data_IF_795004870624
#
_entry.id   IF_795004870624
#
_cell.length_a   1.000
_cell.length_b   1.000
_cell.length_c   1.000
_cell.angle_alpha   90.00
_cell.angle_beta   90.00
_cell.angle_gamma   90.00
#
_symmetry.space_group_name_H-M   'P 1'
#
loop_
_entity.id
_entity.type
_entity.pdbx_description
1 polymer ?
#
# COMPACT_ATOMS: atom_id res chain seq x y z
N UNK A 1 28.22 40.00 -9.04
CA UNK A 1 26.36 40.31 -8.00
C UNK A 1 25.77 38.89 -8.75
N UNK A 2 25.68 37.66 -7.62
CA UNK A 2 25.17 36.75 -7.83
C UNK A 2 23.90 37.00 -6.68
N UNK A 3 23.22 37.22 -7.04
CA UNK A 3 21.48 37.60 -6.35
C UNK A 3 20.88 36.70 -6.59
N UNK A 4 21.04 35.27 -6.76
CA UNK A 4 19.35 34.39 -6.30
C UNK A 4 18.69 34.76 -5.57
N UNK A 5 17.49 35.54 -5.66
CA UNK A 5 16.47 35.23 -4.88
C UNK A 5 16.37 34.13 -3.93
N UNK A 6 16.18 33.98 -2.69
CA UNK A 6 15.65 33.11 -1.86
C UNK A 6 14.70 32.13 -2.59
N UNK A 7 15.04 31.13 -2.50
CA UNK A 7 14.05 30.06 -3.72
C UNK A 7 12.57 29.26 -2.76
N UNK A 8 11.82 30.05 -2.85
CA UNK A 8 10.63 29.69 -1.94
C UNK A 8 10.41 27.99 -2.04
N UNK A 9 10.11 27.38 -1.07
CA UNK A 9 9.78 25.87 -1.35
C UNK A 9 8.27 26.27 -1.80
N UNK A 10 7.93 24.98 -2.80
CA UNK A 10 6.88 24.53 -2.73
C UNK A 10 6.23 23.84 -2.14
N UNK A 11 4.71 23.31 -2.76
CA UNK A 11 4.11 21.94 -2.00
C UNK A 11 4.98 20.81 -2.20
N UNK A 12 5.12 20.72 -3.63
CA UNK A 12 5.88 19.52 -3.85
C UNK A 12 7.36 19.92 -3.50
N UNK A 13 8.80 20.51 -3.33
CA UNK A 13 9.73 20.72 -2.87
C UNK A 13 9.82 20.20 -1.00
N UNK A 14 8.80 20.81 -0.48
CA UNK A 14 7.62 19.90 1.08
C UNK A 14 7.70 18.80 1.26
N UNK A 15 7.33 18.21 0.37
CA UNK A 15 6.66 16.55 0.31
C UNK A 15 7.09 16.10 -0.25
N UNK A 16 8.81 16.35 -0.90
CA UNK A 16 9.57 15.39 -1.28
C UNK A 16 10.32 15.78 -0.34
N UNK A 17 10.76 16.83 0.29
CA UNK A 17 11.46 16.68 2.17
C UNK A 17 10.60 15.70 3.22
N UNK A 18 9.50 15.60 3.09
CA UNK A 18 8.62 14.82 3.72
C UNK A 18 9.13 13.29 3.70
N UNK A 19 8.98 12.67 2.07
CA UNK A 19 9.43 11.62 2.10
C UNK A 19 10.97 11.60 2.50
N UNK A 20 11.59 12.22 2.07
CA UNK A 20 13.08 11.64 2.46
C UNK A 20 13.20 11.58 3.78
N UNK A 21 12.15 12.54 4.81
CA UNK A 21 11.92 12.18 6.58
C UNK A 21 11.35 10.92 6.33
N UNK A 22 10.13 10.40 5.99
CA UNK A 22 9.75 9.19 6.31
C UNK A 22 10.73 7.63 5.65
N UNK A 23 11.05 7.94 4.62
CA UNK A 23 12.27 7.54 4.11
C UNK A 23 13.66 6.68 5.40
N UNK A 24 13.73 7.90 6.53
CA UNK A 24 14.61 8.08 7.47
C UNK A 24 14.03 7.46 8.88
N UNK A 25 12.78 7.21 9.12
CA UNK A 25 11.87 6.48 9.71
C UNK A 25 11.65 7.37 10.67
N UNK A 26 11.39 8.88 10.24
CA UNK A 26 10.82 9.43 11.64
C UNK A 26 9.28 10.16 10.77
N UNK A 27 8.38 9.50 11.03
CA UNK A 27 7.24 9.62 10.59
C UNK A 27 6.35 10.51 11.39
N UNK A 28 6.62 11.09 12.52
CA UNK A 28 6.31 12.15 12.96
C UNK A 28 6.85 13.35 12.36
N UNK A 29 7.91 14.25 12.08
CA UNK A 29 8.35 14.96 11.32
C UNK A 29 8.13 15.12 9.96
N UNK A 30 8.11 13.93 9.48
CA UNK A 30 7.48 13.44 7.71
C UNK A 30 6.38 14.07 7.80
N UNK A 31 5.20 13.67 8.90
CA UNK A 31 4.11 14.40 8.99
C UNK A 31 3.93 15.89 8.52
N UNK A 32 4.80 16.65 10.03
CA UNK A 32 4.56 18.29 9.70
C UNK A 32 5.13 18.51 8.56
N UNK A 33 6.14 18.19 7.80
CA UNK A 33 6.55 18.32 6.12
C UNK A 33 5.36 18.92 5.24
N UNK A 34 4.69 17.24 5.45
CA UNK A 34 3.72 16.94 4.74
C UNK A 34 2.29 18.34 4.96
N UNK A 35 2.49 18.24 6.16
CA UNK A 35 1.14 19.53 6.42
C UNK A 35 1.76 21.08 6.48
N UNK A 36 3.44 21.28 6.30
CA UNK A 36 3.36 22.53 5.97
C UNK A 36 3.20 22.68 3.98
N UNK A 37 3.31 21.26 3.10
CA UNK A 37 3.21 21.18 1.96
C UNK A 37 1.61 21.34 1.31
N UNK A 38 0.72 20.85 2.53
CA UNK A 38 -0.85 20.86 2.48
C UNK A 38 -1.22 22.48 3.03
N UNK A 39 -0.49 23.47 3.53
CA UNK A 39 -0.20 24.39 3.62
C UNK A 39 0.25 25.57 2.69
N UNK A 40 0.68 25.41 2.32
CA UNK A 40 0.78 25.71 0.38
C UNK A 40 0.02 25.75 -0.46
N UNK A 41 -0.26 24.68 -0.78
CA UNK A 41 -1.66 23.62 -1.61
C UNK A 41 -2.40 22.59 -0.99
N UNK A 42 -3.65 23.27 -0.47
CA UNK A 42 -4.47 22.38 0.28
C UNK A 42 -5.07 21.36 -0.37
N UNK A 43 -4.78 21.40 -2.11
CA UNK A 43 -5.12 20.41 -2.82
C UNK A 43 -3.91 19.14 -3.84
N UNK A 44 -3.00 19.17 -2.59
CA UNK A 44 -1.91 18.53 -3.14
C UNK A 44 -1.94 17.28 -3.26
N UNK A 45 -2.56 16.43 -3.68
CA UNK A 45 -2.82 15.01 -3.33
C UNK A 45 -1.83 14.29 -2.86
N UNK A 46 -0.39 14.41 -3.29
CA UNK A 46 0.22 13.63 -2.79
C UNK A 46 0.98 14.25 -1.10
N UNK A 47 -0.07 15.13 -1.29
CA UNK A 47 0.50 15.51 0.71
C UNK A 47 -0.40 15.07 1.76
N UNK A 48 -1.66 14.63 0.98
CA UNK A 48 -2.41 14.01 2.03
C UNK A 48 -2.05 12.13 1.59
N UNK A 49 -1.36 11.59 0.49
CA UNK A 49 -0.62 10.06 0.39
C UNK A 49 -0.34 10.15 1.76
N UNK A 50 1.17 11.20 1.49
CA UNK A 50 2.45 10.77 2.56
C UNK A 50 1.95 11.17 3.71
N UNK A 51 1.04 11.44 4.25
CA UNK A 51 -0.19 11.64 5.52
C UNK A 51 -0.63 10.56 5.69
N UNK A 52 -1.21 9.96 5.07
CA UNK A 52 -1.84 8.67 4.82
C UNK A 52 -1.08 7.41 5.52
N UNK A 53 0.30 7.48 4.92
CA UNK A 53 1.57 6.59 5.03
C UNK A 53 2.38 6.86 6.37
N UNK A 54 2.33 7.86 6.83
CA UNK A 54 2.56 8.50 7.82
C UNK A 54 1.57 7.93 8.76
N UNK A 55 0.66 8.16 9.04
CA UNK A 55 -0.12 7.83 10.07
C UNK A 55 -0.58 5.78 9.66
N UNK A 56 -0.18 5.35 9.10
CA UNK A 56 0.00 3.72 8.55
C UNK A 56 0.70 3.48 9.55
N UNK A 57 2.52 4.20 9.49
CA UNK A 57 3.67 3.69 10.70
C UNK A 57 3.53 4.35 12.36
N UNK A 58 2.52 5.01 12.11
CA UNK A 58 2.30 5.44 13.04
C UNK A 58 1.02 4.57 14.53
N UNK A 59 0.73 3.36 13.50
CA UNK A 59 -0.30 2.67 13.86
C UNK A 59 -1.71 2.92 13.97
N UNK A 60 -2.49 4.29 13.28
CA UNK A 60 -3.08 5.11 13.02
C UNK A 60 -3.90 4.93 11.92
N UNK A 61 -4.17 3.15 11.78
CA UNK A 61 -5.13 3.27 10.44
C UNK A 61 -6.21 3.88 10.31
N UNK A 62 -7.24 4.14 11.38
CA UNK A 62 -8.69 5.34 10.98
C UNK A 62 -7.70 6.59 10.23
N UNK A 63 -6.87 7.53 10.89
CA UNK A 63 -6.39 8.40 10.49
C UNK A 63 -5.82 8.23 8.91
N UNK A 64 -4.72 6.99 8.48
CA UNK A 64 -4.56 6.52 7.03
C UNK A 64 -5.72 6.41 6.32
N UNK A 65 -6.78 6.22 6.57
CA UNK A 65 -8.21 5.89 5.87
C UNK A 65 -8.37 7.19 5.49
N UNK A 66 -8.20 7.68 6.06
CA UNK A 66 -9.02 9.14 6.11
C UNK A 66 -8.27 10.43 5.03
N UNK A 67 -7.25 10.14 5.32
CA UNK A 67 -5.79 10.86 4.74
C UNK A 67 -5.85 10.60 3.29
N UNK A 68 -5.67 9.26 3.30
CA UNK A 68 -6.07 8.31 1.66
C UNK A 68 -7.10 8.30 0.91
N UNK A 69 -8.13 8.97 2.01
CA UNK A 69 -9.57 9.32 1.16
C UNK A 69 -9.52 10.64 0.66
N UNK A 70 -8.83 11.54 0.87
CA UNK A 70 -8.33 12.66 0.29
C UNK A 70 -7.97 12.92 -0.60
N UNK A 71 -6.59 11.99 -0.35
CA UNK A 71 -5.54 11.93 -1.57
C UNK A 71 -7.09 11.05 -2.78
N UNK A 72 -7.14 10.18 -2.82
CA UNK A 72 -8.32 9.38 -3.83
C UNK A 72 -9.07 10.52 -4.61
N UNK A 73 -9.31 11.87 -3.27
CA UNK A 73 -10.21 12.43 -4.01
C UNK A 73 -10.37 13.62 -5.16
N UNK A 74 -8.90 13.97 -5.33
CA UNK A 74 -8.42 15.28 -5.48
C UNK A 74 -7.74 15.02 -7.26
N UNK A 75 -7.34 15.20 -7.52
CA UNK A 75 -6.95 15.38 -9.20
C UNK A 75 -4.87 15.85 -8.96
N UNK A 76 -4.65 15.11 -9.85
CA UNK A 76 -2.99 15.23 -10.08
C UNK A 76 -2.40 14.82 -11.20
N UNK A 77 -1.52 15.79 -11.38
CA UNK A 77 -0.66 14.79 -12.38
C UNK A 77 0.19 13.67 -12.45
N UNK A 78 -0.52 12.89 -13.28
CA UNK A 78 0.22 11.43 -13.37
C UNK A 78 2.04 11.87 -14.09
N UNK A 79 2.40 12.86 -14.53
CA UNK A 79 3.54 13.07 -14.83
C UNK A 79 4.40 13.30 -13.85
N UNK A 80 4.12 14.01 -12.22
CA UNK A 80 4.82 14.63 -11.31
C UNK A 80 4.70 13.18 -10.57
N UNK A 81 4.20 12.80 -9.94
CA UNK A 81 3.37 11.61 -9.04
C UNK A 81 2.53 10.25 -9.69
N UNK A 82 3.58 9.74 -10.54
CA UNK A 82 3.00 8.45 -11.12
C UNK A 82 2.29 7.51 -10.38
N UNK A 83 2.73 6.79 -9.50
CA UNK A 83 2.55 5.71 -8.50
C UNK A 83 1.43 6.34 -7.62
N UNK A 84 0.86 7.28 -7.22
CA UNK A 84 -0.01 8.12 -6.66
C UNK A 84 -1.07 7.29 -6.33
N UNK A 85 -1.97 6.65 -7.57
CA UNK A 85 -2.96 5.60 -7.43
C UNK A 85 -2.98 4.32 -6.58
N UNK A 86 -1.70 3.84 -7.08
CA UNK A 86 -1.21 2.40 -6.23
C UNK A 86 -0.98 2.66 -5.07
N UNK A 87 -0.16 3.51 -4.69
CA UNK A 87 0.07 4.27 -3.11
C UNK A 87 -0.84 3.89 -2.51
N UNK A 88 -1.99 4.99 -2.72
CA UNK A 88 -3.31 4.96 -1.87
C UNK A 88 -3.88 3.75 -1.74
N UNK A 89 -3.66 3.20 -3.11
CA UNK A 89 -4.75 1.80 -3.27
C UNK A 89 -3.92 0.68 -1.73
N UNK A 90 -3.14 0.69 -2.29
CA UNK A 90 -2.13 -0.40 -1.15
C UNK A 90 -1.76 0.40 0.53
N UNK A 91 -2.07 1.29 0.25
CA UNK A 91 -1.87 2.01 1.44
C UNK A 91 -3.47 1.68 2.06
N UNK A 92 -4.65 2.33 1.66
CA UNK A 92 -6.00 1.48 2.05
C UNK A 92 -6.13 0.40 2.30
N UNK A 93 -5.55 -0.75 1.28
CA UNK A 93 -5.87 -2.45 1.66
C UNK A 93 -4.51 -2.91 3.12
N UNK A 94 -3.31 -2.22 3.77
CA UNK A 94 -2.94 -2.01 4.87
C UNK A 94 -3.70 -1.60 5.98
N UNK A 95 -4.32 -0.13 5.49
CA UNK A 95 -5.12 0.60 7.02
C UNK A 95 -6.45 -0.58 6.98
N UNK A 96 -7.09 -0.63 6.39
CA UNK A 96 -8.03 -1.70 6.26
C UNK A 96 -8.03 -2.99 7.24
N UNK A 97 -6.84 -3.29 6.64
CA UNK A 97 -6.63 -5.18 7.11
C UNK A 97 -6.24 -4.69 8.43
N UNK A 98 -5.62 -3.39 8.81
CA UNK A 98 -5.15 -3.16 10.51
C UNK A 98 -6.22 -3.07 11.13
N UNK A 99 -7.32 -2.95 10.58
CA UNK A 99 -8.94 -2.29 10.91
C UNK A 99 -9.93 -3.68 11.23
N UNK A 100 -9.27 -4.68 10.75
CA UNK A 100 -10.18 -5.74 10.53
C UNK A 100 -11.35 -5.52 9.61
N UNK A 101 -11.09 -4.69 8.35
CA UNK A 101 -12.21 -5.02 7.16
C UNK A 101 -12.06 -5.36 5.99
N UNK A 102 -12.48 -6.86 6.46
CA UNK A 102 -11.81 -7.42 5.26
C UNK A 102 -12.78 -7.45 3.77
N UNK A 103 -14.03 -6.73 4.04
CA UNK A 103 -14.44 -6.44 2.70
C UNK A 103 -13.72 -4.88 2.06
N UNK A 104 -13.28 -4.43 2.70
CA UNK A 104 -12.91 -3.40 2.06
C UNK A 104 -10.98 -3.32 1.56
N UNK A 105 -10.59 -4.35 2.31
CA UNK A 105 -9.59 -4.78 2.18
C UNK A 105 -9.18 -5.35 0.95
N UNK A 106 -10.25 -6.69 0.37
CA UNK A 106 -10.58 -7.27 -0.70
C UNK A 106 -11.09 -5.55 -1.99
N UNK A 107 -11.97 -5.38 -1.67
CA UNK A 107 -12.15 -3.96 -2.83
C UNK A 107 -10.91 -2.93 -3.09
N UNK A 108 -10.33 -2.30 -2.15
CA UNK A 108 -9.15 -1.57 -2.44
C UNK A 108 -7.69 -2.44 -2.78
N UNK A 109 -7.75 -3.82 -2.59
CA UNK A 109 -6.31 -4.76 -3.10
C UNK A 109 -7.13 -4.95 -4.94
N UNK A 110 -8.34 -4.90 -4.99
CA UNK A 110 -9.07 -4.73 -6.22
C UNK A 110 -8.74 -3.96 -7.15
N UNK A 111 -8.55 -2.67 -6.49
CA UNK A 111 -8.65 -1.27 -6.98
C UNK A 111 -7.38 -1.33 -7.88
N UNK A 112 -6.03 -1.74 -6.63
CA UNK A 112 -4.93 -1.62 -7.03
C UNK A 112 -4.24 -2.62 -8.06
N UNK A 113 -5.01 -3.85 -7.86
CA UNK A 113 -3.92 -4.76 -9.20
C UNK A 113 -4.80 -4.49 -10.21
N UNK A 114 -6.34 -4.03 -10.48
CA UNK A 114 -6.89 -3.12 -11.45
C UNK A 114 -6.22 -2.01 -12.20
N UNK A 115 -5.39 -1.51 -11.54
CA UNK A 115 -4.91 -0.42 -12.36
C UNK A 115 -3.49 -0.49 -12.33
N UNK A 116 -2.63 -1.57 -11.59
CA UNK A 116 -1.26 -1.67 -12.16
C UNK A 116 -1.43 -1.90 -13.56
N UNK A 117 -0.11 -1.30 -14.25
CA UNK A 117 0.49 -2.00 -15.62
C UNK A 117 1.94 -2.71 -15.46
N UNK A 118 1.44 -3.88 -15.38
CA UNK A 118 3.02 -4.86 -15.07
C UNK A 118 3.32 -4.83 -16.20
N UNK A 119 2.71 -4.85 -17.50
CA UNK A 119 3.19 -4.83 -18.85
C UNK A 119 4.45 -3.83 -19.14
N UNK A 120 4.34 -3.00 -18.41
CA UNK A 120 4.98 -1.79 -19.10
C UNK A 120 5.85 -1.38 -17.96
N UNK A 121 5.43 -1.25 -16.81
CA UNK A 121 6.02 -0.81 -15.52
C UNK A 121 6.76 -1.96 -14.74
N UNK A 122 6.37 -3.22 -14.52
CA UNK A 122 6.40 -4.63 -13.63
C UNK A 122 5.74 -4.36 -12.77
N UNK A 123 5.68 -5.35 -11.63
CA UNK A 123 4.98 -4.93 -10.67
C UNK A 123 5.74 -4.19 -9.41
N UNK A 124 4.26 -3.26 -8.85
CA UNK A 124 4.25 -1.82 -7.92
C UNK A 124 5.21 -2.33 -7.06
N UNK A 125 6.06 -1.50 -6.53
CA UNK A 125 7.33 -1.58 -5.24
C UNK A 125 6.55 0.11 -4.77
N UNK A 126 6.58 0.26 -3.65
CA UNK A 126 6.35 1.16 -2.62
C UNK A 126 7.62 2.38 -2.81
N UNK A 127 8.19 3.02 -3.31
CA UNK A 127 9.12 4.11 -3.86
C UNK A 127 9.93 4.27 -2.60
N UNK A 128 9.20 4.66 -1.59
CA UNK A 128 9.44 4.83 -0.10
C UNK A 128 9.92 3.85 0.85
N UNK A 129 9.52 2.72 0.34
CA UNK A 129 10.03 1.96 1.25
C UNK A 129 10.05 0.57 0.12
N UNK A 130 10.84 0.24 -0.31
CA UNK A 130 11.12 -0.91 -1.53
C UNK A 130 11.01 -2.47 -1.27
N UNK A 131 10.67 -2.90 0.38
CA UNK A 131 10.81 -3.81 1.09
C UNK A 131 8.80 -4.41 0.98
N UNK A 132 7.93 -2.92 0.66
CA UNK A 132 6.76 -3.02 0.40
C UNK A 132 6.28 -3.19 -0.77
N UNK A 133 5.99 -3.93 -1.34
CA UNK A 133 5.41 -4.76 -2.84
C UNK A 133 3.85 -5.21 -3.32
N UNK A 134 3.85 -5.20 -4.45
CA UNK A 134 2.27 -5.90 -4.96
C UNK A 134 2.20 -7.44 -3.80
N UNK A 135 3.28 -7.94 -3.46
CA UNK A 135 2.62 -9.42 -2.95
C UNK A 135 2.34 -9.12 -1.45
N UNK A 136 2.57 -7.87 -1.00
CA UNK A 136 2.25 -7.28 0.24
C UNK A 136 0.88 -6.90 0.29
N UNK A 137 0.34 -6.65 -0.60
CA UNK A 137 -0.97 -6.01 -0.86
C UNK A 137 -1.81 -8.03 -1.20
N UNK A 138 -1.19 -8.50 -1.85
CA UNK A 138 -1.76 -10.02 -2.27
C UNK A 138 -1.91 -10.46 -1.42
N UNK A 139 -0.82 -10.93 -0.34
CA UNK A 139 -1.16 -11.63 0.66
C UNK A 139 -2.26 -11.29 1.51
N UNK A 140 -2.37 -9.95 2.10
CA UNK A 140 -3.70 -9.62 2.39
C UNK A 140 -4.39 -9.65 1.82
N UNK A 141 -5.07 -9.31 0.12
CA UNK A 141 -6.01 -9.86 0.32
C UNK A 141 -6.24 -11.43 0.22
N UNK A 142 -5.54 -12.19 0.14
CA UNK A 142 -5.77 -13.91 0.29
C UNK A 142 -6.27 -13.82 1.77
N UNK A 143 -5.55 -13.27 2.80
CA UNK A 143 -6.09 -13.33 4.16
C UNK A 143 -7.38 -12.89 4.21
N UNK A 144 -7.69 -12.22 3.98
CA UNK A 144 -8.99 -11.44 3.58
C UNK A 144 -10.25 -12.43 3.34
N UNK A 145 -9.46 -13.30 1.92
CA UNK A 145 -10.89 -13.73 1.37
C UNK A 145 -10.99 -15.10 1.71
N UNK A 146 -9.85 -15.72 2.86
CA UNK A 146 -9.85 -16.82 3.66
C UNK A 146 -10.88 -16.16 4.82
N UNK A 147 -10.24 -15.26 5.43
CA UNK A 147 -11.61 -14.95 6.45
C UNK A 147 -12.95 -14.91 6.23
N UNK A 148 -13.47 -14.65 5.13
CA UNK A 148 -14.66 -14.13 5.08
C UNK A 148 -15.31 -15.49 4.23
N UNK A 149 -14.57 -16.75 3.86
CA UNK A 149 -14.69 -17.66 3.33
C UNK A 149 -14.68 -17.87 2.42
N UNK A 150 -14.28 -16.97 1.41
CA UNK A 150 -14.00 -17.26 -0.46
C UNK A 150 -12.50 -18.09 -0.25
N UNK A 151 -12.79 -19.40 0.24
CA UNK A 151 -11.39 -20.41 0.53
C UNK A 151 -10.92 -20.17 -1.43
N UNK A 152 -12.02 -20.68 -2.35
CA UNK A 152 -10.93 -20.74 -3.41
C UNK A 152 -10.68 -19.13 -4.70
N UNK A 153 -11.03 -18.28 -3.87
CA UNK A 153 -10.08 -17.03 -4.21
C UNK A 153 -9.15 -16.93 -3.48
N UNK A 154 -9.02 -17.06 -2.51
CA UNK A 154 -7.91 -17.36 -1.35
C UNK A 154 -6.84 -18.03 -1.76
N UNK A 155 -7.36 -19.47 -2.49
CA UNK A 155 -6.51 -20.34 -3.09
C UNK A 155 -6.04 -19.80 -4.32
N UNK A 156 -6.29 -18.85 -5.27
CA UNK A 156 -5.87 -18.52 -6.19
C UNK A 156 -4.85 -17.48 -6.30
N UNK A 157 -5.11 -16.58 -5.37
CA UNK A 157 -4.08 -15.39 -4.77
C UNK A 157 -2.90 -16.18 -4.21
N UNK A 158 -2.95 -17.12 -3.57
CA UNK A 158 -1.66 -17.33 -3.01
C UNK A 158 -1.20 -18.59 -4.10
N UNK A 159 -1.75 -19.05 -5.17
CA UNK A 159 -0.92 -19.73 -6.08
C UNK A 159 -0.31 -18.11 -7.21
N UNK A 160 -1.17 -17.37 -7.19
CA UNK A 160 -0.47 -15.85 -7.57
C UNK A 160 0.66 -15.33 -7.02
N UNK A 161 1.06 -15.86 -5.77
CA UNK A 161 1.90 -14.99 -4.58
C UNK A 161 3.28 -16.42 -4.86
N UNK A 162 2.90 -17.54 -4.90
CA UNK A 162 4.17 -18.42 -5.69
C UNK A 162 4.91 -17.99 -6.73
N UNK A 163 3.68 -17.93 -7.77
CA UNK A 163 3.94 -17.37 -9.35
C UNK A 163 5.14 -16.43 -9.65
N UNK A 164 5.00 -14.97 -8.85
CA UNK A 164 5.45 -13.86 -8.71
C UNK A 164 7.03 -14.22 -8.12
N UNK A 165 6.78 -15.01 -6.81
CA UNK A 165 8.25 -15.46 -5.85
C UNK A 165 8.54 -16.47 -6.83
N UNK A 166 8.44 -16.61 -8.05
CA UNK A 166 9.16 -17.58 -9.06
C UNK A 166 9.59 -19.31 -8.47
N UNK A 167 8.67 -19.89 -7.65
CA UNK A 167 8.48 -20.70 -7.22
C UNK A 167 7.11 -21.39 -7.22
N UNK A 168 6.57 -21.70 -8.27
CA UNK A 168 4.52 -22.00 -8.41
C UNK A 168 4.32 -23.07 -8.03
N UNK A 169 3.59 -23.19 -7.04
CA UNK A 169 2.88 -24.18 -6.55
C UNK A 169 1.76 -24.20 -6.74
N UNK A 170 0.66 -25.60 -7.05
CA UNK A 170 -0.63 -25.88 -6.56
C UNK A 170 -0.79 -26.44 -5.60
N UNK A 171 -1.69 -25.29 -5.03
CA UNK A 171 -2.43 -25.51 -3.66
C UNK A 171 -3.77 -26.97 -3.49
N UNK A 172 -3.37 -27.52 -3.50
CA UNK A 172 -4.43 -28.55 -3.86
C UNK A 172 -4.87 -29.09 -2.06
N UNK A 173 -6.08 -28.21 -1.68
CA UNK A 173 -6.55 -28.67 -0.38
C UNK A 173 -7.98 -28.69 -0.71
N UNK A 174 -8.63 -29.37 0.28
CA UNK A 174 -10.32 -29.65 0.30
C UNK A 174 -10.46 -28.83 1.10
N UNK A 175 -10.90 -27.69 0.59
CA UNK A 175 -11.45 -26.51 1.88
C UNK A 175 -12.65 -26.40 2.47
N UNK A 176 -13.18 -27.78 2.15
CA UNK A 176 -15.07 -28.13 2.57
C UNK A 176 -14.85 -28.76 4.01
N UNK A 177 -13.37 -29.44 3.78
CA UNK A 177 -13.23 -29.84 5.86
C UNK A 177 -12.55 -28.72 6.39
N UNK A 178 -12.59 -29.19 7.74
CA UNK A 178 -11.74 -28.21 8.76
C UNK A 178 -10.23 -28.13 8.60
N UNK A 179 -9.94 -29.71 8.18
CA UNK A 179 -8.51 -30.00 7.98
C UNK A 179 -8.19 -29.47 6.75
N UNK A 180 -8.43 -29.43 5.88
CA UNK A 180 -7.98 -28.81 4.66
C UNK A 180 -8.02 -27.07 4.87
N UNK A 181 -9.02 -26.81 5.45
CA UNK A 181 -8.57 -25.13 5.68
C UNK A 181 -7.89 -25.20 6.91
N UNK A 182 -7.54 -25.41 7.87
CA UNK A 182 -6.35 -25.56 8.66
C UNK A 182 -5.09 -25.66 7.56
N UNK A 183 -4.70 -26.84 6.45
CA UNK A 183 -3.62 -26.62 5.79
C UNK A 183 -3.75 -25.22 5.02
N UNK A 184 -4.80 -24.95 4.65
CA UNK A 184 -4.95 -23.74 3.69
C UNK A 184 -4.05 -22.46 4.57
N UNK A 185 -5.00 -22.35 5.87
CA UNK A 185 -4.80 -20.85 7.04
C UNK A 185 -2.57 -21.27 7.20
N UNK A 186 -2.64 -22.44 6.79
CA UNK A 186 -0.95 -22.62 7.59
C UNK A 186 -0.08 -21.94 5.96
N UNK A 187 -0.13 -22.89 5.41
CA UNK A 187 0.19 -22.44 3.95
C UNK A 187 0.22 -20.35 4.19
N UNK A 188 -0.94 -19.88 4.13
CA UNK A 188 -1.01 -18.38 3.74
C UNK A 188 0.06 -17.43 5.36
N UNK A 189 -0.04 -18.23 6.73
CA UNK A 189 0.67 -18.13 7.27
C UNK A 189 2.23 -18.29 6.99
N UNK A 190 2.73 -19.06 6.21
CA UNK A 190 3.84 -19.44 5.54
C UNK A 190 4.49 -18.25 4.81
N UNK A 191 3.90 -17.81 4.04
CA UNK A 191 3.81 -16.99 2.93
C UNK A 191 4.12 -15.48 3.50
N UNK A 192 3.04 -15.00 4.26
CA UNK A 192 3.44 -14.62 5.05
C UNK A 192 4.55 -14.04 6.09
N UNK A 193 5.27 -15.09 6.35
CA UNK A 193 6.32 -15.03 7.44
C UNK A 193 7.48 -14.67 6.31
N UNK A 194 7.43 -15.74 5.01
CA UNK A 194 8.45 -15.02 4.00
C UNK A 194 8.40 -14.21 3.83
N UNK A 195 7.12 -13.11 3.34
CA UNK A 195 7.12 -11.79 3.39
C UNK A 195 7.50 -10.96 3.86
N UNK A 196 7.02 -10.92 5.21
CA UNK A 196 8.23 -10.25 6.38
C UNK A 196 9.45 -10.27 6.44
N UNK A 197 9.95 -11.36 6.10
CA UNK A 197 11.58 -11.09 6.23
C UNK A 197 12.24 -11.18 5.02
N UNK A 198 11.70 -10.00 4.05
CA UNK A 198 12.47 -9.93 2.75
C UNK A 198 12.77 -8.62 3.11
#
# INVERSE_FOLDING_TARGET
MNCRAPVKPTEEDLADYGWVIYEEGDYEEAREWFRDALKKDPIYADGYNGLGWCFGKLHQADSAVHYFAIADSLEYDPFITPDLTLDVYAGFTFAYNALTQDTLVREYAGYFFGNQNVAEEGNWTFSHEPRINHLDVLIIRALAEFSMGYFQLSIESLEEIYRDMGVPKDVDVDYNTVVGRAVLASELEYVQSILKNQ
#
